data_IF_994041371874
#
_entry.id   IF_994041371874
#
_cell.length_a   1.000
_cell.length_b   1.000
_cell.length_c   1.000
_cell.angle_alpha   90.00
_cell.angle_beta   90.00
_cell.angle_gamma   90.00
#
_symmetry.space_group_name_H-M   'P 1'
#
loop_
_entity.id
_entity.type
_entity.pdbx_description
1 polymer ?
#
# COMPACT_ATOMS: atom_id res chain seq x y z
N UNK A 1 -3.40 45.17 -29.02
CA UNK A 1 -3.27 43.64 -28.35
C UNK A 1 -1.92 43.12 -27.65
N UNK A 2 -2.22 43.60 -26.28
CA UNK A 2 -1.02 43.45 -25.26
C UNK A 2 -1.13 41.86 -24.46
N UNK A 3 -0.47 40.41 -24.95
CA UNK A 3 -0.41 39.06 -24.18
C UNK A 3 -0.12 39.40 -23.20
N UNK A 4 -1.14 39.19 -22.26
CA UNK A 4 -0.79 38.64 -20.77
C UNK A 4 0.21 37.75 -21.07
N UNK A 5 1.36 37.43 -20.47
CA UNK A 5 2.02 36.22 -20.18
C UNK A 5 1.51 35.57 -18.86
N UNK A 6 0.74 34.48 -18.67
CA UNK A 6 0.60 34.24 -17.83
C UNK A 6 1.98 33.42 -16.53
N UNK A 7 1.69 34.55 -15.43
CA UNK A 7 2.57 33.79 -14.66
C UNK A 7 2.60 32.56 -14.20
N UNK A 8 3.21 31.54 -14.24
CA UNK A 8 3.68 30.09 -14.06
C UNK A 8 4.18 30.13 -13.09
N UNK A 9 2.82 29.79 -11.73
CA UNK A 9 3.61 30.01 -10.18
C UNK A 9 4.65 28.89 -10.30
N UNK A 10 5.79 29.16 -10.06
CA UNK A 10 6.99 28.51 -9.34
C UNK A 10 6.59 27.37 -9.04
N UNK A 11 7.29 25.90 -9.37
CA UNK A 11 6.87 24.67 -8.39
C UNK A 11 8.02 24.96 -7.74
N UNK A 12 8.17 25.41 -6.94
CA UNK A 12 9.29 25.48 -5.55
C UNK A 12 8.27 24.63 -4.80
N UNK A 13 7.19 24.88 -3.76
CA UNK A 13 6.72 24.09 -2.83
C UNK A 13 7.09 22.61 -3.79
N UNK A 14 6.67 22.43 -4.49
CA UNK A 14 6.47 20.78 -5.05
C UNK A 14 8.09 20.44 -4.81
N UNK A 15 9.02 20.81 -5.15
CA UNK A 15 10.80 20.28 -5.06
C UNK A 15 11.05 20.27 -3.42
N UNK A 16 10.70 21.79 -2.97
CA UNK A 16 10.49 20.86 -1.09
C UNK A 16 9.91 19.97 -0.55
N UNK A 17 8.95 19.23 -0.85
CA UNK A 17 8.71 18.61 -0.46
C UNK A 17 8.46 16.98 -1.32
N UNK A 18 9.18 17.14 -2.38
CA UNK A 18 9.34 15.97 -2.83
C UNK A 18 9.88 14.71 -2.14
N UNK A 19 11.53 15.01 -0.91
CA UNK A 19 12.31 14.21 0.12
C UNK A 19 10.90 13.70 1.07
N UNK A 20 9.76 14.48 0.84
CA UNK A 20 9.01 14.22 2.34
C UNK A 20 7.90 13.00 1.78
N UNK A 21 7.64 13.57 0.36
CA UNK A 21 6.71 12.19 0.02
C UNK A 21 7.45 10.89 -0.16
N UNK A 22 8.65 10.97 -0.47
CA UNK A 22 9.59 9.54 -1.00
C UNK A 22 9.22 8.97 0.89
N UNK A 23 9.71 9.81 1.76
CA UNK A 23 9.54 8.96 3.20
C UNK A 23 8.54 8.79 3.37
N UNK A 24 7.45 9.55 3.38
CA UNK A 24 5.96 9.07 3.71
C UNK A 24 5.83 8.12 2.80
N UNK A 25 5.83 8.08 1.68
CA UNK A 25 5.35 6.69 0.55
C UNK A 25 6.09 5.57 1.24
N UNK A 26 7.70 5.24 1.72
CA UNK A 26 7.98 4.40 2.65
C UNK A 26 7.54 3.74 3.30
N UNK A 27 6.85 4.83 4.31
CA UNK A 27 6.46 4.67 5.70
C UNK A 27 4.73 3.93 5.40
N UNK A 28 4.13 4.27 4.52
CA UNK A 28 2.43 3.72 3.74
C UNK A 28 2.99 2.07 3.47
N UNK A 29 4.20 1.83 2.49
CA UNK A 29 4.58 0.85 2.31
C UNK A 29 5.21 0.15 3.44
N UNK A 30 6.00 0.39 4.56
CA UNK A 30 6.01 -0.82 5.46
C UNK A 30 4.93 -0.83 6.27
N UNK A 31 3.67 0.55 6.50
CA UNK A 31 2.64 -0.18 7.34
C UNK A 31 1.67 -1.42 6.30
N UNK A 32 1.32 -1.35 4.98
CA UNK A 32 1.02 -2.14 4.47
C UNK A 32 1.72 -3.41 4.71
N UNK A 33 2.83 -3.26 4.49
CA UNK A 33 3.61 -4.72 4.09
C UNK A 33 3.43 -5.29 6.05
N UNK A 34 3.49 -4.59 7.02
CA UNK A 34 3.43 -5.12 8.39
C UNK A 34 2.04 -5.42 8.47
N UNK A 35 0.66 -4.66 8.02
CA UNK A 35 -0.58 -5.35 8.11
C UNK A 35 -1.08 -6.74 7.26
N UNK A 36 0.06 -6.96 6.31
CA UNK A 36 -0.42 -8.13 5.38
C UNK A 36 -0.07 -9.47 6.12
N UNK A 37 1.24 -9.08 6.74
CA UNK A 37 2.37 -10.08 7.86
C UNK A 37 1.70 -10.31 9.04
N UNK A 38 0.48 -9.36 9.50
CA UNK A 38 -0.24 -10.07 10.57
C UNK A 38 -1.40 -10.56 10.35
N UNK A 39 -1.95 -10.17 9.04
CA UNK A 39 -2.84 -10.89 8.54
C UNK A 39 -2.37 -12.32 7.87
N UNK A 40 -1.86 -12.78 7.32
CA UNK A 40 -0.75 -13.65 7.33
C UNK A 40 -0.95 -14.72 8.39
N UNK A 41 0.06 -13.96 9.25
CA UNK A 41 -0.21 -15.24 10.70
C UNK A 41 -1.37 -15.83 11.29
N UNK A 42 -2.38 -14.23 11.40
CA UNK A 42 -4.07 -14.53 11.69
C UNK A 42 -4.70 -15.94 10.59
N UNK A 43 -4.45 -15.76 9.70
CA UNK A 43 -4.68 -16.73 8.39
C UNK A 43 -3.83 -18.33 8.71
N UNK A 44 -2.52 -18.56 8.96
CA UNK A 44 -1.69 -19.21 8.89
C UNK A 44 -1.93 -19.90 10.58
N UNK A 45 -2.79 -18.91 11.71
CA UNK A 45 -3.32 -19.47 12.62
C UNK A 45 -4.05 -20.57 13.14
N UNK A 46 -5.15 -19.74 11.96
CA UNK A 46 -6.43 -20.86 12.16
C UNK A 46 -6.26 -22.31 11.25
N UNK A 47 -6.83 -23.11 11.98
CA UNK A 47 -6.82 -24.74 11.78
C UNK A 47 -7.72 -24.91 10.53
N UNK A 48 -7.64 -26.04 10.15
CA UNK A 48 -8.05 -26.32 8.66
C UNK A 48 -9.70 -26.74 8.63
N UNK A 49 -10.36 -26.65 9.34
CA UNK A 49 -11.79 -26.75 9.80
C UNK A 49 -12.21 -24.91 10.07
N UNK A 50 -11.57 -24.47 10.77
CA UNK A 50 -11.90 -22.89 10.71
C UNK A 50 -11.46 -22.06 9.17
N UNK A 51 -10.51 -22.54 8.38
CA UNK A 51 -10.50 -22.07 7.46
C UNK A 51 -11.45 -22.61 5.93
N UNK A 52 -11.95 -23.75 6.20
CA UNK A 52 -13.00 -24.47 5.47
C UNK A 52 -14.25 -23.84 5.48
N UNK A 53 -14.77 -23.36 7.58
CA UNK A 53 -15.78 -22.34 7.27
C UNK A 53 -15.97 -21.34 6.49
N UNK A 54 -15.01 -20.80 6.51
CA UNK A 54 -15.03 -19.26 5.51
C UNK A 54 -14.49 -19.60 4.02
N UNK A 55 -14.80 -20.86 3.75
CA UNK A 55 -14.46 -21.72 2.21
C UNK A 55 -13.13 -21.08 1.55
N UNK A 56 -12.37 -20.94 2.42
CA UNK A 56 -10.93 -20.71 1.73
C UNK A 56 -10.03 -21.66 2.31
N UNK A 57 -9.32 -22.31 1.26
CA UNK A 57 -8.29 -22.92 1.25
C UNK A 57 -6.88 -22.98 1.12
N UNK A 58 -6.27 -23.51 1.99
CA UNK A 58 -4.34 -22.94 2.03
C UNK A 58 -4.05 -22.26 0.97
N UNK A 59 -3.81 -23.10 -0.06
CA UNK A 59 -3.52 -22.50 -1.83
C UNK A 59 -4.26 -20.81 -1.44
N UNK A 60 -5.43 -20.99 -1.67
CA UNK A 60 -6.31 -19.69 -1.91
C UNK A 60 -5.80 -18.64 -1.06
N UNK A 61 -5.14 -18.93 0.39
CA UNK A 61 -4.15 -17.80 1.17
C UNK A 61 -3.00 -17.28 0.71
N UNK A 62 -2.52 -18.21 0.31
CA UNK A 62 -0.98 -17.76 -0.31
C UNK A 62 -1.25 -16.77 -1.36
N UNK A 63 -2.15 -17.55 -2.57
CA UNK A 63 -2.65 -16.29 -3.86
C UNK A 63 -3.10 -14.55 -3.41
N UNK A 64 -4.03 -15.04 -1.99
CA UNK A 64 -4.82 -13.87 -1.73
C UNK A 64 -3.98 -12.86 -0.91
N UNK A 65 -2.45 -13.19 -0.46
CA UNK A 65 -1.25 -12.21 0.05
C UNK A 65 -0.40 -11.87 -0.60
N UNK A 66 -0.12 -12.74 -1.73
CA UNK A 66 0.38 -12.25 -2.83
C UNK A 66 -0.14 -11.07 -3.83
N UNK A 67 -1.34 -10.93 -3.66
CA UNK A 67 -2.09 -10.39 -4.43
C UNK A 67 -2.15 -8.71 -3.87
N UNK A 68 -2.24 -9.22 -2.43
CA UNK A 68 -2.44 -7.74 -1.39
C UNK A 68 -0.81 -6.39 -1.52
N UNK A 69 -0.05 -7.65 -1.81
CA UNK A 69 1.42 -6.98 -1.85
C UNK A 69 1.46 -6.70 -2.98
N UNK A 70 1.24 -6.37 -3.97
CA UNK A 70 1.25 -5.97 -5.31
C UNK A 70 2.82 -5.96 -5.92
#
# INVERSE_FOLDING_TARGET
>A
MTTMTANAASPLPAVLTAPFRVVRDFFVALNTAIEVRDEANTLYALNDEELAERGLTRDQISGYLVSRLG
#
